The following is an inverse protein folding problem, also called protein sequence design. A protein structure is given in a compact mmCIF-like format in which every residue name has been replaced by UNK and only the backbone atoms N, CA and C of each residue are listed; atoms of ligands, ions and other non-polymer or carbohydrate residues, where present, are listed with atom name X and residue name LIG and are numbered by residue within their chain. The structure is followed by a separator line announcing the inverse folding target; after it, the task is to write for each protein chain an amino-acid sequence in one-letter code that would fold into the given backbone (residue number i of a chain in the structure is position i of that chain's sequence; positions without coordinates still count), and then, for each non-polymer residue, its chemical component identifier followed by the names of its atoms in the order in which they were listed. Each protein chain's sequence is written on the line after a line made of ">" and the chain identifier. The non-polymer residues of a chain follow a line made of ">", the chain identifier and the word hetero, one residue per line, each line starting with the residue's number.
data_IF_982858894643
#
_entry.id   IF_982858894643
#
_cell.length_a   1.000
_cell.length_b   1.000
_cell.length_c   1.000
_cell.angle_alpha   90.00
_cell.angle_beta   90.00
_cell.angle_gamma   90.00
#
_symmetry.space_group_name_H-M   'P 1'
#
loop_
_entity.id
_entity.type
_entity.pdbx_description
1 polymer ?
#
# COMPACT_ATOMS: atom_id res chain seq x y z
N UNK A 1 -7.04 13.22 4.29
CA UNK A 1 -6.50 11.83 3.39
C UNK A 1 -6.92 10.47 3.81
N UNK A 2 -7.72 9.32 3.42
CA UNK A 2 -8.00 8.14 4.25
C UNK A 2 -7.12 7.00 3.58
N UNK A 3 -6.84 6.14 4.22
CA UNK A 3 -5.41 4.99 3.42
C UNK A 3 -6.47 3.64 4.08
N UNK A 4 -6.87 2.87 3.09
CA UNK A 4 -7.41 1.55 2.97
C UNK A 4 -6.07 0.88 2.87
N UNK A 5 -5.72 -0.08 4.48
CA UNK A 5 -4.22 -1.18 3.77
C UNK A 5 -5.22 -2.40 3.91
N UNK A 6 -4.75 -3.17 2.63
CA UNK A 6 -4.58 -4.60 2.40
C UNK A 6 -4.66 -5.72 3.93
N UNK A 7 -5.30 -6.82 3.60
CA UNK A 7 -4.63 -7.74 4.36
C UNK A 7 -3.15 -8.34 4.53
N UNK A 8 -2.73 -8.21 5.27
CA UNK A 8 -1.25 -8.83 5.27
C UNK A 8 -1.67 -10.60 4.68
N UNK A 9 -2.61 -11.19 5.89
CA UNK A 9 -2.38 -12.72 5.55
C UNK A 9 -3.96 -13.21 5.19
N UNK A 10 -5.06 -12.21 5.54
CA UNK A 10 -6.35 -12.15 5.14
C UNK A 10 -6.72 -12.03 3.49
N UNK A 11 -7.17 -13.25 2.59
CA UNK A 11 -7.50 -13.13 1.62
C UNK A 11 -7.95 -11.80 0.89
N UNK A 12 -7.55 -11.46 -0.09
CA UNK A 12 -7.98 -10.47 -1.08
C UNK A 12 -9.59 -11.16 -1.54
N UNK A 13 -10.27 -9.90 -1.90
CA UNK A 13 -11.80 -10.42 -2.42
C UNK A 13 -11.44 -11.06 -3.91
N UNK A 14 -12.92 -11.73 -3.95
CA UNK A 14 -12.49 -12.69 -5.73
C UNK A 14 -12.28 -11.48 -6.85
N UNK A 15 -11.96 -12.30 -8.24
CA UNK A 15 -11.58 -11.41 -9.17
C UNK A 15 -12.82 -10.45 -9.75
N UNK A 16 -14.34 -10.98 -9.60
CA UNK A 16 -15.65 -10.44 -9.90
C UNK A 16 -15.77 -8.68 -9.06
N UNK A 17 -15.15 -8.95 -7.62
CA UNK A 17 -15.41 -8.06 -6.97
C UNK A 17 -14.08 -6.55 -7.34
N UNK A 18 -12.42 -7.16 -7.91
CA UNK A 18 -11.74 -6.51 -8.48
C UNK A 18 -12.26 -5.94 -9.70
N UNK A 19 -12.99 -6.73 -10.61
CA UNK A 19 -13.87 -6.33 -12.23
C UNK A 19 -14.28 -4.73 -11.51
N UNK A 20 -15.36 -4.32 -10.56
CA UNK A 20 -16.22 -3.80 -10.20
C UNK A 20 -15.29 -2.23 -9.78
N UNK A 21 -14.04 -2.52 -9.43
CA UNK A 21 -13.27 -1.40 -8.82
C UNK A 21 -13.10 -0.04 -9.90
N UNK A 22 -13.09 0.04 -11.04
CA UNK A 22 -13.56 1.05 -12.10
C UNK A 22 -14.27 1.78 -11.90
N UNK A 23 -15.30 0.83 -11.90
CA UNK A 23 -17.43 1.37 -11.95
C UNK A 23 -17.19 2.35 -10.38
N UNK A 24 -16.97 1.80 -9.10
CA UNK A 24 -16.75 1.96 -7.81
C UNK A 24 -15.61 3.63 -7.63
N UNK A 25 -14.79 3.48 -8.88
CA UNK A 25 -13.55 4.56 -8.79
C UNK A 25 -14.48 5.58 -9.40
N UNK A 26 -15.30 5.67 -10.57
CA UNK A 26 -15.86 6.08 -11.40
C UNK A 26 -17.00 7.28 -10.36
N UNK A 27 -17.81 6.15 -9.77
CA UNK A 27 -19.04 6.69 -8.73
C UNK A 27 -18.30 7.29 -7.69
N UNK A 28 -17.07 7.17 -7.06
CA UNK A 28 -16.88 7.54 -5.80
C UNK A 28 -15.10 8.68 -6.39
N UNK A 29 -15.65 10.10 -6.90
CA UNK A 29 -14.70 11.14 -7.21
C UNK A 29 -13.29 11.05 -6.12
N UNK A 30 -13.96 11.12 -4.67
CA UNK A 30 -12.75 11.73 -4.01
C UNK A 30 -11.79 10.44 -3.96
N UNK A 31 -12.39 8.96 -4.07
CA UNK A 31 -11.58 7.87 -4.05
C UNK A 31 -10.47 8.01 -5.57
N UNK A 32 -9.20 7.97 -4.62
CA UNK A 32 -7.85 7.99 -6.15
C UNK A 32 -7.55 6.62 -6.40
N UNK A 33 -7.83 5.34 -5.84
CA UNK A 33 -7.10 4.08 -5.98
C UNK A 33 -7.84 2.98 -5.32
N UNK A 34 -7.73 2.05 -6.08
CA UNK A 34 -8.38 0.61 -5.22
C UNK A 34 -7.77 -0.59 -5.74
N UNK A 35 -7.55 -1.64 -5.13
CA UNK A 35 -6.71 -3.06 -5.07
C UNK A 35 -7.88 -3.58 -3.65
N UNK A 36 -8.73 -5.01 -4.29
CA UNK A 36 -9.46 -5.50 -3.73
C UNK A 36 -8.76 -7.05 -3.46
N UNK A 37 -8.00 -7.13 -4.28
CA UNK A 37 -7.47 -8.81 -4.60
C UNK A 37 -6.23 -8.69 -4.21
N UNK A 38 -4.86 -8.37 -4.03
CA UNK A 38 -4.18 -8.26 -3.77
C UNK A 38 -3.20 -7.94 -1.98
N UNK A 39 -3.22 -8.81 -1.46
CA UNK A 39 -2.32 -8.74 -0.20
C UNK A 39 -1.39 -8.08 -0.38
N UNK A 40 -1.25 -7.37 1.14
CA UNK A 40 0.15 -6.37 0.84
C UNK A 40 0.54 -5.26 2.71
N UNK A 41 1.03 -4.06 2.39
CA UNK A 41 1.13 -3.16 3.48
C UNK A 41 1.28 -1.74 2.90
N UNK A 42 0.96 -0.73 3.76
CA UNK A 42 1.22 0.72 3.54
C UNK A 42 2.85 1.29 4.20
N UNK A 43 3.81 1.58 3.24
CA UNK A 43 4.45 2.52 3.88
C UNK A 43 3.96 3.87 4.07
N UNK A 44 4.62 4.47 5.05
CA UNK A 44 3.98 5.99 5.16
C UNK A 44 5.46 6.54 5.56
N UNK A 45 5.34 7.69 5.02
CA UNK A 45 6.44 8.91 5.00
C UNK A 45 5.94 10.04 5.53
N UNK A 46 5.92 10.58 6.67
CA UNK A 46 5.30 11.67 7.23
C UNK A 46 6.33 12.83 7.37
N UNK A 47 6.51 14.19 7.10
CA UNK A 47 6.57 14.89 7.52
C UNK A 47 5.86 16.08 8.12
N UNK A 48 6.45 17.21 8.49
CA UNK A 48 5.55 18.38 8.78
C UNK A 48 4.48 19.17 7.46
N UNK A 49 5.37 19.08 6.29
CA UNK A 49 5.07 19.40 5.15
C UNK A 49 4.26 18.41 3.76
N UNK A 50 3.99 16.98 4.21
CA UNK A 50 3.76 16.25 3.57
C UNK A 50 3.38 14.97 4.46
N UNK A 51 2.14 14.20 4.20
CA UNK A 51 2.20 12.62 4.18
C UNK A 51 1.99 11.65 2.22
N UNK A 52 3.13 11.11 2.60
CA UNK A 52 2.88 10.30 1.31
C UNK A 52 3.03 8.35 1.90
N UNK A 53 2.20 8.32 1.06
CA UNK A 53 1.64 6.72 1.36
C UNK A 53 1.67 5.85 -0.30
N UNK A 54 2.67 4.33 0.22
CA UNK A 54 3.17 3.59 -0.86
C UNK A 54 2.55 2.07 -0.37
N UNK A 55 1.43 2.04 -1.53
CA UNK A 55 1.26 0.38 -1.31
C UNK A 55 2.10 -0.54 -2.01
N UNK A 56 2.49 -1.42 -1.11
CA UNK A 56 3.06 -2.72 -1.51
C UNK A 56 2.14 -3.67 -1.44
N UNK A 57 1.95 -4.61 -2.44
CA UNK A 57 1.56 -5.98 -2.61
C UNK A 57 2.78 -7.12 -2.97
N UNK A 58 1.93 -8.26 -1.65
CA UNK A 58 2.54 -9.11 -1.88
C UNK A 58 2.37 -10.19 -2.87
N UNK A 59 3.42 -11.10 -3.73
CA UNK A 59 3.25 -11.71 -4.99
C UNK A 59 2.03 -12.70 -4.53
N UNK A 60 1.34 -13.30 -5.12
CA UNK A 60 0.26 -14.09 -4.84
C UNK A 60 0.98 -15.44 -4.36
N UNK A 61 0.49 -16.43 -3.40
CA UNK A 61 1.10 -17.76 -2.72
C UNK A 61 2.27 -17.21 -1.78
N UNK A 62 2.30 -15.66 -1.38
CA UNK A 62 3.57 -15.86 -0.81
C UNK A 62 3.57 -15.97 0.90
N UNK A 63 2.35 -16.09 1.17
CA UNK A 63 2.32 -16.06 2.71
C UNK A 63 2.18 -17.43 3.08
N UNK A 64 1.86 -18.27 2.10
CA UNK A 64 1.55 -19.72 2.57
C UNK A 64 2.87 -20.55 2.25
N UNK A 65 3.71 -19.77 1.88
CA UNK A 65 5.52 -20.28 1.84
C UNK A 65 6.35 -19.38 2.58
N UNK A 66 7.85 -20.85 3.09
CA UNK A 66 8.43 -19.97 4.04
C UNK A 66 9.36 -19.46 3.40
N UNK A 67 9.27 -19.60 2.23
CA UNK A 67 10.03 -18.69 0.96
C UNK A 67 10.07 -16.89 1.32
N UNK A 68 10.25 -16.35 1.49
CA UNK A 68 10.53 -14.55 1.76
C UNK A 68 10.19 -14.33 -0.03
N UNK A 69 9.27 -13.88 -0.65
CA UNK A 69 9.09 -13.20 -1.63
C UNK A 69 9.01 -11.71 -1.32
N UNK A 70 9.85 -10.45 -1.56
CA UNK A 70 9.52 -9.19 -1.58
C UNK A 70 8.52 -8.75 -1.89
N UNK A 71 7.39 -7.81 -1.36
CA UNK A 71 6.55 -6.87 -1.79
C UNK A 71 7.01 -6.04 -2.60
N UNK A 72 6.26 -5.70 -3.83
CA UNK A 72 6.66 -5.09 -4.54
C UNK A 72 5.61 -3.58 -5.04
N UNK A 73 6.28 -2.55 -4.96
CA UNK A 73 5.56 -1.26 -4.68
C UNK A 73 4.33 -0.97 -6.07
N UNK A 74 3.28 -0.64 -5.48
CA UNK A 74 1.94 -0.54 -6.65
C UNK A 74 1.87 0.74 -6.89
N UNK A 75 1.60 1.76 -5.97
CA UNK A 75 1.03 2.68 -6.19
C UNK A 75 1.64 3.60 -4.34
N UNK A 76 1.94 4.79 -5.31
CA UNK A 76 2.10 5.73 -4.47
C UNK A 76 0.99 6.99 -4.54
N UNK A 77 0.77 8.20 -3.25
CA UNK A 77 -0.02 9.05 -3.52
C UNK A 77 0.53 9.85 -2.19
N UNK A 78 0.54 11.10 -1.90
CA UNK A 78 1.05 11.94 -1.44
C UNK A 78 0.11 13.09 -1.24
N UNK A 79 0.14 13.94 -0.02
CA UNK A 79 -0.69 15.31 -0.11
C UNK A 79 -0.05 16.09 0.76
N UNK A 80 -0.21 17.38 0.56
CA UNK A 80 1.10 18.30 1.37
C UNK A 80 -0.11 18.98 2.17
N UNK A 81 0.38 19.78 3.39
CA UNK A 81 -0.08 20.16 4.27
C UNK A 81 -0.74 21.39 3.73
N UNK A 82 -2.17 21.61 4.10
CA UNK A 82 -3.13 22.74 3.79
C UNK A 82 -3.37 22.94 2.22
N UNK A 83 -2.76 21.78 1.55
CA UNK A 83 -3.22 21.66 -0.07
C UNK A 83 -4.34 21.17 0.10
N UNK A 84 -5.26 19.93 0.82
CA UNK A 84 -6.60 19.59 0.63
C UNK A 84 -6.23 18.53 -0.33
N UNK A 85 -5.57 17.94 -0.93
CA UNK A 85 -5.31 17.76 -2.62
C UNK A 85 -4.52 16.58 -2.80
N UNK A 86 -5.22 14.88 -2.73
CA UNK A 86 -4.18 13.93 -3.06
C UNK A 86 -3.58 14.42 -4.99
N UNK A 87 -2.12 13.78 -4.60
CA UNK A 87 -1.37 13.53 -5.90
C UNK A 87 -1.00 12.91 -5.99
N UNK A 88 -0.33 11.89 -7.29
CA UNK A 88 0.47 10.87 -7.31
C UNK A 88 1.67 11.10 -6.76
N UNK A 89 2.55 9.94 -6.25
CA UNK A 89 3.98 10.19 -5.75
C UNK A 89 4.59 9.97 -6.99
N UNK A 90 5.58 10.38 -7.58
CA UNK A 90 6.70 10.36 -9.04
C UNK A 90 7.70 9.59 -8.62
N UNK A 91 7.76 9.25 -7.22
CA UNK A 91 8.88 8.16 -6.58
C UNK A 91 8.65 7.51 -5.34
N UNK A 92 9.07 6.35 -4.70
CA UNK A 92 8.93 6.12 -3.85
C UNK A 92 9.93 7.04 -2.37
N UNK A 93 9.46 6.87 -1.50
CA UNK A 93 10.40 8.10 -0.08
C UNK A 93 11.22 7.21 -0.33
N UNK A 94 12.11 7.68 0.86
CA UNK A 94 13.60 7.39 1.39
C UNK A 94 13.46 6.55 2.20
N UNK A 95 14.49 5.25 2.37
CA UNK A 95 13.95 4.59 2.97
C UNK A 95 14.64 5.64 4.44
N UNK A 96 13.62 5.57 6.41
CA UNK A 96 14.20 6.00 7.02
C UNK A 96 15.49 6.13 7.74
N UNK A 97 16.36 7.30 7.88
CA UNK A 97 17.61 7.21 8.14
C UNK A 97 17.82 6.61 9.38
N UNK A 98 18.77 6.03 10.00
CA UNK A 98 18.85 5.59 11.62
C UNK A 98 17.54 4.54 11.35
N UNK A 99 16.99 3.98 10.87
CA UNK A 99 15.88 3.13 11.17
C UNK A 99 16.55 1.88 11.95
N UNK A 100 16.24 1.37 12.68
CA UNK A 100 16.88 0.06 13.74
C UNK A 100 16.68 -1.35 13.19
N UNK A 101 17.47 -1.97 13.42
CA UNK A 101 18.36 -3.81 12.56
C UNK A 101 17.08 -4.06 13.33
N UNK A 102 15.93 -5.08 11.68
CA UNK A 102 15.31 -5.51 12.15
C UNK A 102 15.16 -6.67 13.19
N UNK A 103 13.90 -7.04 14.05
CA UNK A 103 13.95 -7.70 14.87
C UNK A 103 14.43 -9.44 14.87
N UNK A 104 15.56 -9.62 15.18
CA UNK A 104 15.92 -10.77 15.26
C UNK A 104 14.83 -12.13 14.75
N UNK A 105 15.44 -12.75 14.12
CA UNK A 105 14.17 -13.66 13.31
C UNK A 105 15.08 -15.09 13.62
N UNK A 106 14.60 -16.55 14.53
CA UNK A 106 15.24 -17.43 14.62
C UNK A 106 13.87 -18.91 13.95
N UNK A 107 14.24 -19.30 12.97
CA UNK A 107 12.99 -20.15 12.13
C UNK A 107 12.82 -21.27 13.07
N UNK A 108 11.29 -21.34 13.41
CA UNK A 108 10.61 -22.75 14.08
C UNK A 108 11.02 -23.82 13.24
#
# INVERSE_FOLDING_TARGET
>A
MELITPGVTSPGHPPEVEAEIPGILRDNPHMRYGNASQRGYILLDVTAERLQAEWFHLPHGSVERRERRPAGLSTGWLTRSGSGHLTRAGTPSAPREGAPAAAPWEPA
#
